data_IF_770273267221
#
_entry.id   IF_770273267221
#
_cell.length_a   1.000
_cell.length_b   1.000
_cell.length_c   1.000
_cell.angle_alpha   90.00
_cell.angle_beta   90.00
_cell.angle_gamma   90.00
#
_symmetry.space_group_name_H-M   'P 1'
#
loop_
_entity.id
_entity.type
_entity.pdbx_description
1 polymer ?
#
# COMPACT_ATOMS: atom_id res chain seq x y z
N UNK A 1 10.01 -8.23 -0.04
CA UNK A 1 10.66 -9.69 0.79
C UNK A 1 11.21 -8.87 1.91
N UNK A 2 11.55 -9.83 3.22
CA UNK A 2 12.26 -8.95 4.82
C UNK A 2 13.82 -9.01 4.28
N UNK A 3 14.32 -9.85 3.21
CA UNK A 3 16.04 -9.27 2.93
C UNK A 3 15.71 -7.75 2.14
N UNK A 4 14.94 -7.74 0.99
CA UNK A 4 14.67 -6.65 0.32
C UNK A 4 14.40 -5.02 0.82
N UNK A 5 13.65 -5.49 2.01
CA UNK A 5 13.56 -4.31 3.20
C UNK A 5 14.26 -3.90 3.75
N UNK A 6 15.15 -4.85 4.51
CA UNK A 6 16.18 -4.75 5.11
C UNK A 6 17.23 -3.71 4.25
N UNK A 7 18.09 -4.68 2.80
CA UNK A 7 18.26 -3.73 2.21
C UNK A 7 17.88 -2.60 1.50
N UNK A 8 16.69 -2.51 1.49
CA UNK A 8 15.87 -1.05 1.52
C UNK A 8 15.85 -0.11 2.36
N UNK A 9 16.29 -0.05 3.99
CA UNK A 9 16.31 0.53 4.67
C UNK A 9 18.06 0.60 5.00
N UNK A 10 19.42 0.06 5.24
CA UNK A 10 20.51 -0.01 4.97
C UNK A 10 20.61 1.05 3.87
N UNK A 11 20.04 1.19 2.69
CA UNK A 11 20.56 1.88 1.33
C UNK A 11 19.77 3.48 1.87
N UNK A 12 18.68 3.60 2.58
CA UNK A 12 17.86 5.23 2.69
C UNK A 12 18.67 5.41 3.28
N UNK A 13 19.58 4.68 4.55
CA UNK A 13 20.58 5.21 5.90
C UNK A 13 21.86 6.04 5.21
N UNK A 14 22.42 5.05 4.27
CA UNK A 14 23.60 5.18 4.06
C UNK A 14 23.00 6.59 3.22
N UNK A 15 22.26 6.64 2.54
CA UNK A 15 21.99 8.25 1.97
C UNK A 15 21.30 9.19 2.52
N UNK A 16 20.89 9.12 3.75
CA UNK A 16 20.42 9.94 4.56
C UNK A 16 19.11 10.35 4.38
N UNK A 17 18.11 9.31 3.38
CA UNK A 17 16.80 9.93 3.32
C UNK A 17 15.74 9.23 4.12
N UNK A 18 16.40 8.64 4.84
CA UNK A 18 15.75 7.78 5.99
C UNK A 18 14.92 8.71 7.10
N UNK A 19 15.38 10.07 7.19
CA UNK A 19 14.48 10.79 8.06
C UNK A 19 13.51 11.93 7.53
N UNK A 20 13.41 11.25 6.37
CA UNK A 20 12.15 11.97 5.54
C UNK A 20 11.32 10.96 4.69
N UNK A 21 11.58 9.87 5.56
CA UNK A 21 10.49 8.78 4.67
C UNK A 21 9.95 8.00 5.54
N UNK A 22 8.69 7.59 5.54
CA UNK A 22 8.09 6.52 6.26
C UNK A 22 7.98 5.21 5.74
N UNK A 23 8.79 3.78 6.40
CA UNK A 23 8.91 2.81 5.89
C UNK A 23 7.33 2.23 6.36
N UNK A 24 6.35 1.64 5.61
CA UNK A 24 5.29 0.63 5.74
C UNK A 24 5.50 -0.52 5.43
N UNK A 25 5.85 -1.75 6.46
CA UNK A 25 6.19 -2.81 5.48
C UNK A 25 4.61 -4.26 5.67
N UNK A 26 4.51 -4.33 4.82
CA UNK A 26 3.80 -5.76 5.23
C UNK A 26 4.51 -7.07 4.67
N UNK A 27 5.06 -7.84 5.62
CA UNK A 27 5.81 -8.74 4.38
C UNK A 27 5.14 -9.97 3.92
N UNK A 28 5.96 -10.98 3.74
CA UNK A 28 5.21 -12.19 2.29
C UNK A 28 4.83 -12.71 3.08
N UNK A 29 5.30 -13.28 4.43
CA UNK A 29 5.08 -14.20 5.41
C UNK A 29 4.19 -13.84 6.74
N UNK A 30 3.37 -12.27 6.43
CA UNK A 30 2.65 -12.17 7.36
C UNK A 30 1.45 -12.93 6.68
N UNK A 31 -0.13 -12.84 7.47
CA UNK A 31 -1.59 -13.45 7.04
C UNK A 31 -1.71 -12.51 5.98
N UNK A 32 -3.01 -13.36 4.99
CA UNK A 32 -3.11 -12.36 3.89
C UNK A 32 -3.70 -10.70 4.15
N UNK A 33 -5.01 -10.91 5.81
CA UNK A 33 -5.48 -10.20 5.96
C UNK A 33 -4.23 -9.01 6.23
N UNK A 34 -2.99 -8.89 6.79
CA UNK A 34 -2.41 -7.74 7.08
C UNK A 34 -1.55 -7.66 5.64
N UNK A 35 -1.36 -8.33 4.95
CA UNK A 35 -1.25 -7.84 3.32
C UNK A 35 -2.08 -7.04 2.67
N UNK A 36 -3.45 -7.49 3.00
CA UNK A 36 -4.25 -6.79 1.95
C UNK A 36 -4.66 -5.47 3.06
N UNK A 37 -4.27 -5.23 4.32
CA UNK A 37 -3.94 -3.87 4.83
C UNK A 37 -3.02 -3.08 5.00
N UNK A 38 -1.73 -3.43 4.54
CA UNK A 38 -0.66 -2.36 4.85
C UNK A 38 -0.85 -1.07 3.77
N UNK A 39 -1.26 -1.46 2.50
CA UNK A 39 -1.13 -0.59 1.73
C UNK A 39 -2.08 0.73 2.46
N UNK A 40 -3.24 0.10 2.65
CA UNK A 40 -4.40 0.95 3.45
C UNK A 40 -3.78 2.25 4.59
N UNK A 41 -2.85 1.36 5.60
CA UNK A 41 -2.36 2.15 6.06
C UNK A 41 -1.12 2.91 6.07
N UNK A 42 -0.73 2.81 4.89
CA UNK A 42 0.69 3.40 4.09
C UNK A 42 -0.19 4.81 3.95
N UNK A 43 -1.37 4.47 2.85
CA UNK A 43 -2.11 5.71 2.40
C UNK A 43 -2.34 6.49 3.55
N UNK A 44 -2.98 6.04 4.39
CA UNK A 44 -3.74 6.67 6.18
C UNK A 44 -2.79 7.73 6.30
N UNK A 45 -0.92 7.35 6.45
CA UNK A 45 0.09 8.02 6.73
C UNK A 45 0.09 9.17 5.57
N UNK A 46 0.28 8.56 4.82
CA UNK A 46 0.43 10.04 3.66
C UNK A 46 -0.54 10.55 3.60
N UNK A 47 -2.05 10.15 3.77
CA UNK A 47 -3.19 11.45 3.60
C UNK A 47 -2.73 12.60 5.23
N UNK A 48 -2.20 12.37 6.30
CA UNK A 48 -2.17 13.08 7.60
C UNK A 48 -0.81 13.91 6.87
N UNK A 49 0.39 13.64 6.25
CA UNK A 49 1.04 14.08 5.72
C UNK A 49 0.66 15.29 4.47
N UNK A 50 -0.07 15.00 3.59
CA UNK A 50 -1.39 16.02 2.49
C UNK A 50 -1.85 17.06 3.60
N UNK A 51 -2.99 16.50 4.56
CA UNK A 51 -4.08 17.05 4.83
C UNK A 51 -3.68 17.78 6.32
N UNK A 52 -2.70 17.42 6.91
CA UNK A 52 -2.43 18.08 8.25
C UNK A 52 -1.35 18.69 8.36
N UNK A 53 -0.06 18.04 7.71
CA UNK A 53 1.43 18.39 7.40
C UNK A 53 1.33 19.68 6.43
N UNK A 54 -0.14 19.48 5.16
CA UNK A 54 0.16 20.24 4.52
C UNK A 54 1.45 20.22 3.39
N UNK A 55 1.64 18.93 3.04
CA UNK A 55 2.96 18.45 2.28
C UNK A 55 3.09 17.89 1.07
N UNK A 56 3.56 18.02 0.17
CA UNK A 56 2.96 16.91 -1.15
C UNK A 56 4.14 15.98 -0.70
N UNK A 57 3.53 14.84 -0.95
CA UNK A 57 3.41 13.38 -0.66
C UNK A 57 3.89 12.59 -1.87
N UNK A 58 5.32 11.82 -1.57
CA UNK A 58 5.05 10.50 -2.49
C UNK A 58 5.29 9.28 -2.26
N UNK A 59 4.12 8.81 -2.44
CA UNK A 59 3.93 7.55 -2.10
C UNK A 59 4.15 6.30 -3.04
N UNK A 60 5.50 5.26 -2.11
CA UNK A 60 5.65 3.95 -2.82
C UNK A 60 4.86 3.10 -2.47
N UNK A 61 4.37 2.16 -3.72
CA UNK A 61 3.94 0.76 -3.61
C UNK A 61 4.51 0.06 -4.49
N UNK A 62 5.67 -0.70 -3.96
CA UNK A 62 6.24 -1.54 -4.04
C UNK A 62 5.54 -2.68 -5.01
N UNK A 63 4.31 -3.16 -4.38
CA UNK A 63 3.56 -4.04 -6.00
C UNK A 63 2.29 -4.12 -5.86
N UNK A 64 1.44 -3.54 -6.34
CA UNK A 64 0.36 -3.29 -6.40
C UNK A 64 -0.90 -4.57 -6.35
N UNK A 65 -0.17 -5.29 -7.22
CA UNK A 65 -0.54 -7.14 -7.40
C UNK A 65 -0.42 -7.62 -5.78
N UNK A 66 0.19 -7.39 -5.15
CA UNK A 66 0.07 -8.20 -4.17
C UNK A 66 -1.12 -8.07 -3.11
N UNK A 67 -1.17 -6.60 -3.05
CA UNK A 67 -3.26 -6.62 -2.46
C UNK A 67 -3.46 -6.94 -3.45
N UNK A 68 -3.83 -6.84 -4.56
CA UNK A 68 -5.08 -7.90 -5.06
C UNK A 68 -5.04 -9.21 -5.22
N UNK A 69 -3.74 -10.15 -4.70
CA UNK A 69 -3.64 -11.12 -4.18
C UNK A 69 -3.90 -11.55 -3.06
N UNK A 70 -3.17 -10.69 -2.00
CA UNK A 70 -3.77 -10.92 -0.52
C UNK A 70 -5.32 -11.20 -0.58
N UNK A 71 -6.17 -10.11 -1.17
CA UNK A 71 -7.59 -9.90 -1.51
C UNK A 71 -8.10 -11.39 -1.72
N UNK A 72 -7.66 -11.79 -2.84
CA UNK A 72 -7.98 -13.15 -3.17
C UNK A 72 -7.97 -14.28 -1.90
N UNK A 73 -6.64 -14.27 -1.31
CA UNK A 73 -6.71 -14.98 -0.08
C UNK A 73 -7.85 -14.70 0.60
N UNK A 74 -7.84 -13.50 1.37
CA UNK A 74 -9.19 -13.30 2.39
C UNK A 74 -10.19 -13.52 1.93
N UNK A 75 -10.71 -13.43 0.32
CA UNK A 75 -12.14 -13.82 -0.20
C UNK A 75 -12.36 -15.62 -0.10
N UNK A 76 -11.20 -16.10 -0.34
CA UNK A 76 -11.22 -17.04 -0.17
C UNK A 76 -12.02 -17.85 0.77
N UNK A 77 -10.81 -17.89 1.99
CA UNK A 77 -10.89 -18.07 3.31
C UNK A 77 -12.57 -17.08 4.23
N UNK A 78 -12.92 -16.30 3.80
CA UNK A 78 -14.13 -15.97 4.16
C UNK A 78 -15.07 -16.54 3.02
N UNK A 79 -15.33 -17.78 2.51
CA UNK A 79 -15.84 -18.83 1.72
C UNK A 79 -16.80 -17.88 0.61
N UNK A 80 -16.31 -17.32 0.18
CA UNK A 80 -16.88 -16.30 -0.74
C UNK A 80 -16.38 -16.54 -2.48
N UNK A 81 -17.30 -16.96 -3.45
CA UNK A 81 -17.34 -17.56 -4.32
C UNK A 81 -16.53 -16.49 -5.44
N UNK A 82 -15.30 -17.33 -6.27
CA UNK A 82 -14.31 -16.51 -6.95
C UNK A 82 -14.84 -15.63 -8.00
N UNK A 83 -14.97 -14.88 -8.46
CA UNK A 83 -15.28 -14.25 -10.08
C UNK A 83 -13.86 -14.47 -10.75
N UNK A 84 -14.05 -13.53 -12.14
CA UNK A 84 -13.37 -14.20 -13.22
C UNK A 84 -11.85 -14.37 -12.83
N UNK A 85 -11.25 -15.15 -13.31
CA UNK A 85 -9.80 -15.51 -13.10
C UNK A 85 -9.65 -16.28 -11.61
N UNK A 86 -10.28 -16.37 -10.64
CA UNK A 86 -9.87 -16.56 -8.96
C UNK A 86 -9.66 -15.36 -8.45
N UNK A 87 -10.34 -13.86 -8.46
CA UNK A 87 -10.45 -12.81 -8.21
C UNK A 87 -11.04 -12.51 -7.18
N UNK A 88 -11.20 -12.06 -6.23
CA UNK A 88 -12.37 -11.84 -5.21
C UNK A 88 -13.64 -11.00 -6.15
N UNK A 89 -14.85 -11.33 -5.66
CA UNK A 89 -15.99 -10.17 -6.21
C UNK A 89 -15.72 -8.67 -5.85
N UNK A 90 -15.32 -8.83 -4.52
CA UNK A 90 -14.64 -7.68 -4.60
C UNK A 90 -13.63 -6.55 -4.83
N UNK A 91 -13.02 -7.22 -5.78
CA UNK A 91 -12.18 -6.47 -6.13
C UNK A 91 -11.92 -4.85 -6.80
N UNK A 92 -12.73 -4.54 -7.73
CA UNK A 92 -13.24 -3.51 -8.20
C UNK A 92 -13.15 -2.43 -6.70
N UNK A 93 -14.31 -3.19 -5.73
CA UNK A 93 -14.25 -1.62 -4.97
C UNK A 93 -13.11 -1.54 -3.63
N UNK A 94 -12.60 -2.69 -3.46
CA UNK A 94 -11.04 -2.41 -2.49
C UNK A 94 -10.11 -1.92 -3.54
N UNK A 95 -9.92 -2.01 -4.29
CA UNK A 95 -8.98 -0.86 -5.06
C UNK A 95 -9.49 0.30 -5.57
N UNK A 96 -10.86 0.72 -5.97
CA UNK A 96 -11.16 1.89 -5.77
C UNK A 96 -10.95 2.65 -4.44
N UNK A 97 -11.58 2.19 -3.17
CA UNK A 97 -10.87 2.42 -2.17
C UNK A 97 -9.66 3.26 -1.36
N UNK A 98 -8.85 1.86 -2.32
CA UNK A 98 -7.11 2.39 -2.31
C UNK A 98 -6.98 3.81 -2.98
N UNK A 99 -7.42 3.71 -4.52
CA UNK A 99 -6.79 4.48 -5.62
C UNK A 99 -7.67 5.89 -5.82
N UNK A 100 -8.73 6.02 -5.18
CA UNK A 100 -9.31 7.34 -5.56
C UNK A 100 -8.82 8.15 -4.09
N UNK A 101 -8.44 7.37 -2.72
CA UNK A 101 -7.82 7.88 -2.14
C UNK A 101 -6.26 8.80 -2.34
N UNK A 102 -5.61 8.16 -3.09
CA UNK A 102 -4.79 8.99 -4.01
C UNK A 102 -5.04 9.75 -4.90
N UNK A 103 -5.10 11.23 -4.53
CA UNK A 103 -5.51 12.10 -5.13
C UNK A 103 -5.20 13.44 -4.40
N UNK A 104 -5.00 14.61 -5.33
CA UNK A 104 -4.65 15.95 -4.94
C UNK A 104 -5.57 16.84 -4.37
N UNK A 105 -5.23 17.30 -3.35
CA UNK A 105 -6.61 18.13 -2.47
C UNK A 105 -6.52 19.59 -2.22
N UNK A 106 -7.12 20.48 -2.38
CA UNK A 106 -6.56 21.56 -1.28
C UNK A 106 -5.25 22.38 -1.37
N UNK A 107 -4.29 22.02 -2.70
CA UNK A 107 -3.28 22.59 -2.85
C UNK A 107 -1.69 21.49 -2.42
N UNK A 108 -2.42 20.57 -2.34
CA UNK A 108 -1.51 19.54 -1.65
C UNK A 108 -1.73 18.10 -2.69
N UNK A 109 -0.46 17.31 -2.78
CA UNK A 109 -0.67 16.39 -3.69
C UNK A 109 -0.40 15.21 -2.98
N UNK A 110 -1.30 13.89 -3.29
CA UNK A 110 -0.03 12.63 -2.86
C UNK A 110 0.03 11.81 -4.51
N UNK A 111 1.08 11.94 -4.60
CA UNK A 111 2.12 11.51 -6.49
C UNK A 111 2.04 10.05 -5.49
N UNK A 112 1.61 9.29 -6.35
CA UNK A 112 1.84 7.77 -6.40
C UNK A 112 2.30 6.82 -7.23
N UNK A 113 3.65 6.13 -7.02
CA UNK A 113 4.35 5.23 -8.01
C UNK A 113 3.94 3.90 -7.37
N UNK A 114 3.59 2.82 -8.46
CA UNK A 114 2.89 1.57 -8.39
C UNK A 114 3.50 0.88 -9.14
N UNK A 115 4.19 -0.37 -8.91
CA UNK A 115 4.55 -1.75 -9.58
C UNK A 115 3.62 -2.48 -9.72
#
# INVERSE_FOLDING_TARGET
RTREGNDLIDEMTESGVLEKTALVFGQMDEPPGTRLRVALSALTMAEYFRDVQKQDVLLFIDNIFRFTQAGSEVSTLLGRMPSAVGYQPTLADEMGVLQERITSTRGHSITSMQA
#
